data_IF_203988302791
#
_entry.id   IF_203988302791
#
_cell.length_a   1.000
_cell.length_b   1.000
_cell.length_c   1.000
_cell.angle_alpha   90.00
_cell.angle_beta   90.00
_cell.angle_gamma   90.00
#
_symmetry.space_group_name_H-M   'P 1'
#
loop_
_entity.id
_entity.type
_entity.pdbx_description
1 polymer ?
#
# COMPACT_ATOMS: atom_id res chain seq x y z
N UNK A 1 9.03 -18.91 13.91
CA UNK A 1 9.49 -18.88 12.20
C UNK A 1 8.26 -17.76 11.41
N UNK A 2 7.41 -17.53 11.62
CA UNK A 2 6.24 -16.35 11.14
C UNK A 2 6.41 -15.09 12.16
N UNK A 3 6.96 -15.12 13.79
CA UNK A 3 7.08 -13.93 14.19
C UNK A 3 8.21 -13.75 13.75
N UNK A 4 9.77 -14.44 13.96
CA UNK A 4 10.73 -14.28 13.10
C UNK A 4 10.37 -13.32 12.08
N UNK A 5 10.04 -13.86 11.17
CA UNK A 5 9.88 -13.04 9.84
C UNK A 5 9.26 -11.63 10.14
N UNK A 6 8.17 -11.73 10.72
CA UNK A 6 7.73 -10.25 11.00
C UNK A 6 8.51 -9.54 11.66
N UNK A 7 9.63 -10.00 12.72
CA UNK A 7 10.56 -9.28 13.02
C UNK A 7 11.65 -8.19 12.18
N UNK A 8 10.93 -7.42 10.98
CA UNK A 8 12.00 -6.72 10.17
C UNK A 8 13.40 -7.34 9.94
N UNK A 9 13.56 -8.90 9.51
CA UNK A 9 14.89 -9.10 9.05
C UNK A 9 15.78 -8.12 8.71
N UNK A 10 17.04 -7.30 9.02
CA UNK A 10 17.43 -6.07 8.21
C UNK A 10 19.40 -6.47 8.40
N UNK A 11 19.45 -7.79 8.97
CA UNK A 11 20.95 -7.80 8.84
C UNK A 11 21.32 -9.38 8.42
N UNK A 12 22.47 -9.94 8.48
CA UNK A 12 22.90 -11.13 8.54
C UNK A 12 21.81 -12.46 8.81
N UNK A 13 21.29 -13.19 8.27
CA UNK A 13 20.53 -13.99 8.98
C UNK A 13 20.62 -14.88 9.92
N UNK A 14 21.86 -15.05 10.34
CA UNK A 14 22.56 -15.59 11.38
C UNK A 14 22.26 -14.72 12.92
N UNK A 15 22.96 -13.19 12.67
CA UNK A 15 22.73 -12.23 13.65
C UNK A 15 21.16 -11.69 13.74
N UNK A 16 20.49 -11.89 12.95
CA UNK A 16 19.30 -11.78 13.09
C UNK A 16 18.30 -12.94 13.92
N UNK A 17 19.14 -14.20 13.32
CA UNK A 17 18.29 -15.57 14.30
C UNK A 17 18.90 -15.55 16.10
N UNK A 18 20.07 -15.45 16.33
CA UNK A 18 20.46 -15.40 17.71
C UNK A 18 19.98 -13.58 18.78
N UNK A 19 19.94 -12.82 17.48
CA UNK A 19 19.36 -11.30 18.41
C UNK A 19 17.75 -11.76 19.01
N UNK A 20 17.00 -12.44 17.93
CA UNK A 20 15.34 -12.79 18.00
C UNK A 20 15.48 -13.54 19.06
N UNK A 21 16.09 -15.12 19.11
CA UNK A 21 15.98 -15.78 20.14
C UNK A 21 16.43 -15.39 21.66
N UNK A 22 18.01 -14.49 21.48
CA UNK A 22 17.61 -13.88 22.86
C UNK A 22 16.93 -13.04 23.57
N UNK A 23 16.45 -12.63 22.77
CA UNK A 23 14.71 -11.68 22.95
C UNK A 23 13.72 -12.59 23.23
N UNK A 24 13.58 -13.85 22.01
CA UNK A 24 12.37 -14.33 22.14
C UNK A 24 12.50 -15.40 23.86
N UNK A 25 13.76 -15.99 24.46
CA UNK A 25 14.20 -16.68 25.58
C UNK A 25 14.39 -15.98 26.94
N UNK A 26 14.60 -14.55 26.47
CA UNK A 26 14.73 -13.32 27.85
C UNK A 26 16.47 -13.93 28.46
N UNK A 27 17.56 -14.38 27.17
CA UNK A 27 18.34 -14.21 27.57
C UNK A 27 19.29 -12.82 27.54
N UNK A 28 19.80 -13.14 28.42
CA UNK A 28 21.31 -11.25 28.72
C UNK A 28 22.14 -11.73 27.55
N UNK A 29 22.40 -12.50 27.17
CA UNK A 29 23.27 -13.22 25.98
C UNK A 29 22.89 -13.04 24.44
N UNK A 30 23.54 -12.87 23.49
CA UNK A 30 22.96 -13.35 22.09
C UNK A 30 23.43 -14.83 21.84
N UNK A 31 22.67 -16.08 21.89
CA UNK A 31 22.50 -17.80 21.80
C UNK A 31 22.68 -17.97 20.83
N UNK A 32 23.45 -18.84 19.88
CA UNK A 32 23.04 -19.53 19.08
C UNK A 32 22.28 -20.50 19.31
N UNK A 33 20.72 -20.98 19.07
CA UNK A 33 19.86 -21.78 19.44
C UNK A 33 19.76 -22.57 17.76
N UNK A 34 19.52 -21.63 16.51
CA UNK A 34 19.56 -22.00 15.46
C UNK A 34 20.17 -21.55 14.59
N UNK A 35 20.54 -22.19 13.75
CA UNK A 35 21.64 -21.77 12.40
C UNK A 35 20.65 -21.49 11.47
N UNK A 36 21.08 -21.00 10.60
CA UNK A 36 21.07 -19.94 9.43
C UNK A 36 20.19 -21.16 8.43
N UNK A 37 21.41 -22.37 8.03
CA UNK A 37 21.10 -23.23 7.31
C UNK A 37 19.26 -23.93 7.71
N UNK A 38 19.66 -24.47 9.57
CA UNK A 38 18.34 -24.99 9.62
C UNK A 38 17.15 -24.26 9.55
N UNK A 39 17.39 -22.86 9.87
CA UNK A 39 15.94 -22.18 9.71
C UNK A 39 15.85 -21.71 8.31
N UNK A 40 16.66 -21.66 7.01
CA UNK A 40 16.25 -21.75 5.34
C UNK A 40 15.45 -23.02 5.05
N UNK A 41 15.71 -24.62 5.65
CA UNK A 41 15.36 -26.02 5.42
C UNK A 41 13.98 -25.50 5.93
N UNK A 42 13.65 -25.03 7.32
CA UNK A 42 12.26 -24.94 7.46
C UNK A 42 11.50 -24.18 6.95
N UNK A 43 11.72 -23.04 6.66
CA UNK A 43 11.03 -21.82 5.71
C UNK A 43 10.71 -22.71 4.56
N UNK A 44 11.02 -23.74 3.97
CA UNK A 44 10.71 -24.00 2.58
C UNK A 44 9.09 -24.65 3.21
N UNK A 45 9.22 -25.57 4.43
CA UNK A 45 7.98 -26.18 4.80
C UNK A 45 6.46 -25.22 5.33
N UNK A 46 6.37 -23.80 4.76
CA UNK A 46 5.48 -22.63 5.30
C UNK A 46 5.37 -21.80 3.84
N UNK A 47 4.30 -21.55 3.23
CA UNK A 47 3.91 -20.92 2.28
C UNK A 47 3.78 -19.90 2.67
N UNK A 48 3.99 -18.53 1.97
CA UNK A 48 3.69 -16.88 1.99
C UNK A 48 2.07 -17.02 2.25
N UNK A 49 1.59 -17.50 1.53
CA UNK A 49 -0.13 -17.22 2.11
C UNK A 49 -0.49 -17.61 3.23
N UNK A 50 0.55 -18.00 4.16
CA UNK A 50 0.45 -18.15 5.75
C UNK A 50 0.35 -16.79 6.40
N UNK A 51 1.26 -15.81 5.56
CA UNK A 51 1.24 -14.42 6.06
C UNK A 51 0.02 -13.29 5.82
N UNK A 52 -0.50 -13.97 4.23
CA UNK A 52 -1.92 -13.65 3.95
C UNK A 52 -2.96 -13.74 4.50
N UNK A 53 -2.99 -14.38 5.13
CA UNK A 53 -3.91 -15.70 5.99
C UNK A 53 -4.17 -14.61 7.15
N UNK A 54 -3.20 -14.65 7.62
CA UNK A 54 -2.86 -13.61 8.84
C UNK A 54 -3.16 -12.27 8.89
N UNK A 55 -2.71 -12.05 7.53
CA UNK A 55 -3.18 -10.51 7.55
C UNK A 55 -4.86 -10.61 7.13
N UNK A 56 -5.57 -11.15 6.61
CA UNK A 56 -7.14 -11.38 6.14
C UNK A 56 -7.45 -11.03 7.84
N UNK A 57 -7.05 -12.24 8.69
CA UNK A 57 -7.70 -12.48 9.91
C UNK A 57 -7.42 -10.71 11.11
N UNK A 58 -6.11 -10.08 11.06
CA UNK A 58 -6.11 -9.25 11.48
C UNK A 58 -7.06 -7.84 10.61
N UNK A 59 -7.25 -7.66 9.75
CA UNK A 59 -8.12 -6.90 8.88
C UNK A 59 -9.26 -6.74 9.21
N UNK A 60 -9.96 -8.01 9.39
CA UNK A 60 -10.98 -8.81 10.26
C UNK A 60 -11.21 -8.24 10.95
N UNK A 61 -10.04 -8.74 12.44
CA UNK A 61 -10.42 -7.88 13.54
C UNK A 61 -10.07 -6.65 13.82
N UNK A 62 -9.55 -5.43 12.92
CA UNK A 62 -9.43 -4.16 12.73
C UNK A 62 -10.80 -3.56 12.38
N UNK A 63 -11.05 -3.99 11.13
CA UNK A 63 -12.76 -2.98 10.82
C UNK A 63 -13.79 -3.74 11.97
N UNK A 64 -13.74 -5.02 12.32
CA UNK A 64 -14.51 -5.07 13.16
C UNK A 64 -14.74 -4.60 14.87
N UNK A 65 -13.53 -4.30 15.49
CA UNK A 65 -12.99 -4.16 16.59
C UNK A 65 -12.76 -2.54 16.73
N UNK A 66 -12.46 -1.72 15.84
CA UNK A 66 -11.78 -0.20 15.68
C UNK A 66 -12.98 0.28 15.19
N UNK A 67 -13.30 1.92 15.03
CA UNK A 67 -14.14 2.74 14.89
C UNK A 67 -13.34 3.07 13.43
N UNK A 68 -13.07 2.37 12.45
CA UNK A 68 -12.34 2.75 11.08
C UNK A 68 -12.07 4.23 10.61
N UNK A 69 -11.77 5.13 10.14
CA UNK A 69 -12.13 6.50 9.82
C UNK A 69 -12.37 6.17 8.47
N UNK A 70 -13.78 6.77 8.00
CA UNK A 70 -14.42 6.86 7.15
C UNK A 70 -14.57 8.03 6.44
N UNK A 71 -14.83 8.40 5.26
CA UNK A 71 -15.51 9.77 4.47
C UNK A 71 -16.79 9.41 4.37
N UNK A 72 -17.90 10.00 4.36
CA UNK A 72 -19.30 9.78 4.11
C UNK A 72 -19.47 8.31 4.12
N UNK A 73 -19.40 7.79 5.14
CA UNK A 73 -19.57 6.53 5.15
C UNK A 73 -18.41 5.60 4.30
N UNK A 74 -17.89 6.09 3.55
CA UNK A 74 -16.70 5.01 2.66
C UNK A 74 -15.49 4.99 3.25
N UNK A 75 -14.97 3.90 3.28
CA UNK A 75 -13.46 3.59 3.30
C UNK A 75 -12.80 3.90 1.86
N UNK A 76 -11.70 4.89 2.05
CA UNK A 76 -11.54 5.06 0.92
C UNK A 76 -10.01 4.59 0.16
N UNK A 77 -10.19 3.65 -0.69
CA UNK A 77 -9.15 3.11 -1.45
C UNK A 77 -8.03 3.11 -2.41
N UNK A 78 -7.23 3.52 -2.56
CA UNK A 78 -6.07 4.10 -3.15
C UNK A 78 -5.40 2.71 -4.32
N UNK A 79 -5.23 2.39 -5.31
CA UNK A 79 -4.12 1.20 -5.84
C UNK A 79 -3.22 2.25 -6.57
N UNK A 80 -2.15 1.88 -6.47
CA UNK A 80 -0.69 1.62 -7.10
C UNK A 80 0.12 0.81 -7.03
N UNK A 81 1.02 0.90 -7.79
CA UNK A 81 2.17 -0.29 -8.27
C UNK A 81 3.67 0.58 -8.03
N UNK A 82 4.56 -0.84 -8.03
CA UNK A 82 5.43 -0.22 -7.78
C UNK A 82 6.77 -1.41 -8.72
N UNK A 83 7.78 -1.20 -8.18
CA UNK A 83 8.48 -2.54 -8.83
C UNK A 83 10.02 -2.68 -7.41
N UNK A 84 9.75 -3.89 -7.07
CA UNK A 84 11.09 -3.88 -6.66
C UNK A 84 12.34 -5.06 -7.00
N UNK A 85 13.42 -4.62 -6.43
CA UNK A 85 14.64 -5.34 -7.48
C UNK A 85 14.28 -6.56 -6.36
N UNK A 86 14.64 -7.91 -6.78
CA UNK A 86 14.65 -9.35 -6.01
C UNK A 86 16.01 -9.44 -6.23
N UNK A 87 16.66 -10.39 -5.26
CA UNK A 87 17.84 -11.36 -5.42
C UNK A 87 18.20 -11.82 -7.03
N UNK A 88 19.13 -11.34 -7.75
CA UNK A 88 19.72 -11.75 -8.77
C UNK A 88 20.46 -13.04 -8.93
N UNK A 89 19.65 -14.34 -9.49
CA UNK A 89 19.67 -15.73 -9.54
C UNK A 89 18.49 -16.30 -10.47
N UNK A 90 19.00 -17.60 -10.78
CA UNK A 90 18.47 -18.14 -11.99
C UNK A 90 16.51 -18.58 -11.68
N UNK A 91 16.31 -18.69 -10.42
CA UNK A 91 14.91 -18.86 -9.81
C UNK A 91 14.48 -17.91 -10.01
N UNK A 92 14.54 -16.62 -9.22
CA UNK A 92 14.25 -15.36 -9.00
C UNK A 92 13.85 -14.18 -10.44
N UNK A 93 14.71 -14.85 -11.76
CA UNK A 93 14.83 -14.57 -12.74
C UNK A 93 13.31 -15.55 -13.49
N UNK A 94 13.65 -16.63 -12.96
CA UNK A 94 12.67 -17.68 -14.21
C UNK A 94 11.21 -17.05 -13.74
N UNK A 95 10.93 -16.94 -11.90
CA UNK A 95 9.95 -16.77 -11.30
C UNK A 95 9.41 -14.96 -11.66
N UNK A 96 10.44 -14.47 -11.74
CA UNK A 96 9.58 -12.92 -11.65
C UNK A 96 9.67 -12.06 -12.75
N UNK A 97 10.74 -12.68 -14.04
CA UNK A 97 11.12 -12.24 -15.38
C UNK A 97 12.06 -10.99 -14.50
N UNK A 98 13.28 -10.97 -15.99
CA UNK A 98 13.90 -9.75 -16.11
C UNK A 98 13.33 -8.62 -16.82
N UNK A 99 14.20 -7.58 -16.35
CA UNK A 99 13.90 -6.50 -16.63
C UNK A 99 14.91 -5.64 -17.85
N UNK A 100 14.49 -5.34 -18.93
CA UNK A 100 15.56 -5.33 -19.68
C UNK A 100 15.86 -3.62 -19.91
N UNK A 101 16.68 -2.49 -18.89
CA UNK A 101 16.78 -1.24 -19.16
C UNK A 101 17.10 -0.75 -20.44
N UNK A 102 16.63 0.46 -20.77
CA UNK A 102 16.98 1.23 -22.19
C UNK A 102 18.19 1.91 -22.17
N UNK A 103 18.78 2.02 -20.62
CA UNK A 103 20.23 2.70 -21.05
C UNK A 103 21.45 2.11 -20.63
N UNK A 104 20.97 0.85 -19.64
CA UNK A 104 21.97 -0.52 -19.63
C UNK A 104 21.89 -1.14 -19.45
N UNK A 105 23.03 -1.80 -20.60
CA UNK A 105 23.00 -3.17 -21.00
C UNK A 105 22.86 -4.31 -19.75
N UNK A 106 22.73 -4.00 -18.72
CA UNK A 106 22.87 -5.28 -17.27
C UNK A 106 21.64 -4.85 -17.08
N UNK A 107 20.83 -6.82 -17.74
CA UNK A 107 19.60 -6.84 -16.71
C UNK A 107 19.49 -7.20 -15.48
N UNK A 108 18.17 -6.73 -14.91
CA UNK A 108 17.91 -6.94 -13.46
C UNK A 108 16.49 -7.90 -13.26
N UNK A 109 16.34 -8.76 -12.03
CA UNK A 109 15.37 -9.60 -11.61
C UNK A 109 14.29 -8.30 -11.49
N UNK A 110 13.09 -8.00 -11.33
CA UNK A 110 12.11 -6.89 -10.73
C UNK A 110 11.04 -7.99 -10.66
N UNK A 111 10.24 -7.44 -9.36
CA UNK A 111 8.73 -8.10 -9.17
C UNK A 111 8.09 -6.90 -9.06
N UNK A 112 7.04 -6.73 -9.47
CA UNK A 112 6.28 -6.57 -9.71
C UNK A 112 5.47 -6.00 -8.06
N UNK A 113 4.59 -4.70 -7.53
CA UNK A 113 3.92 -5.13 -6.26
C UNK A 113 3.40 -4.42 -6.85
N UNK A 114 1.61 -4.43 -6.11
CA UNK A 114 0.63 -3.61 -6.38
C UNK A 114 -0.26 -3.55 -4.90
N UNK A 115 -0.37 -2.94 -4.32
CA UNK A 115 -1.34 -2.54 -3.01
C UNK A 115 -3.15 -1.74 -2.99
N UNK A 116 -3.38 -2.46 -2.20
CA UNK A 116 -4.99 -1.39 -2.37
C UNK A 116 -5.09 -1.35 -1.35
N UNK A 117 -4.88 -0.24 -1.01
CA UNK A 117 -4.58 0.73 0.64
C UNK A 117 -5.70 1.63 1.04
N UNK A 118 -6.30 1.26 2.27
CA UNK A 118 -7.03 2.27 2.85
C UNK A 118 -5.73 3.80 3.63
N UNK A 119 -6.32 4.92 2.64
CA UNK A 119 -5.38 6.18 3.18
C UNK A 119 -6.37 6.76 4.28
N UNK A 120 -6.95 6.42 5.04
CA UNK A 120 -7.36 7.22 6.11
C UNK A 120 -6.66 5.91 7.47
N UNK A 121 -6.66 5.12 7.56
CA UNK A 121 -6.56 4.31 8.41
C UNK A 121 -4.89 3.23 8.00
N UNK A 122 -4.41 3.71 6.87
CA UNK A 122 -2.84 3.46 6.95
C UNK A 122 -2.63 1.83 6.47
N UNK A 123 -4.04 1.14 5.95
CA UNK A 123 -3.96 -0.02 5.72
C UNK A 123 -4.19 -0.51 4.88
N UNK A 124 -2.89 -1.86 4.47
CA UNK A 124 -2.79 -2.49 3.32
C UNK A 124 -3.82 -3.59 3.33
N UNK A 125 -5.52 -3.00 2.40
CA UNK A 125 -6.11 -4.03 2.47
C UNK A 125 -5.82 -5.18 1.74
N UNK A 126 -5.04 -5.59 0.30
CA UNK A 126 -4.59 -6.43 0.17
C UNK A 126 -3.26 -5.93 -0.74
N UNK A 127 -2.31 -7.06 -0.67
CA UNK A 127 -0.34 -6.72 -1.62
C UNK A 127 -0.81 -8.08 -2.41
N UNK A 128 -0.29 -6.99 -3.44
CA UNK A 128 0.11 -8.55 -4.54
C UNK A 128 1.86 -8.47 -4.52
N UNK A 129 2.56 -9.38 -5.04
CA UNK A 129 3.47 -9.06 -5.53
C UNK A 129 3.98 -10.34 -6.50
N UNK A 130 4.22 -10.18 -7.77
CA UNK A 130 3.96 -10.72 -8.85
C UNK A 130 5.30 -10.65 -9.88
N UNK A 131 5.21 -11.04 -11.10
CA UNK A 131 6.26 -11.40 -12.21
C UNK A 131 6.00 -9.76 -12.66
N UNK A 132 7.51 -9.17 -13.51
CA UNK A 132 7.39 -7.72 -14.25
C UNK A 132 6.05 -7.97 -15.39
N UNK A 133 5.75 -8.92 -16.36
CA UNK A 133 4.89 -8.99 -17.23
C UNK A 133 3.30 -8.86 -17.07
N UNK A 134 3.06 -8.81 -15.58
CA UNK A 134 1.40 -8.89 -15.40
C UNK A 134 1.34 -6.88 -15.40
N UNK A 135 0.32 -6.73 -15.67
CA UNK A 135 -0.34 -5.44 -16.18
C UNK A 135 -1.22 -4.52 -15.35
N UNK A 136 -0.75 -3.55 -14.89
CA UNK A 136 -1.30 -2.48 -13.98
C UNK A 136 -3.03 -2.58 -13.82
N UNK A 137 -4.27 -2.88 -14.92
CA UNK A 137 -5.44 -3.21 -14.66
C UNK A 137 -5.55 -4.59 -13.96
N UNK A 138 -4.72 -5.56 -14.82
CA UNK A 138 -4.91 -6.96 -14.43
C UNK A 138 -5.05 -7.19 -12.77
N UNK A 139 -4.05 -6.39 -12.32
CA UNK A 139 -3.70 -6.10 -10.61
C UNK A 139 -4.57 -5.36 -9.93
N UNK A 140 -5.12 -3.80 -10.48
CA UNK A 140 -6.14 -3.39 -9.88
C UNK A 140 -7.38 -4.39 -9.81
N UNK A 141 -7.51 -5.48 -11.25
CA UNK A 141 -9.10 -6.09 -10.96
C UNK A 141 -8.71 -7.36 -9.96
N UNK A 142 -7.58 -8.12 -10.02
CA UNK A 142 -7.37 -8.49 -9.10
C UNK A 142 -7.78 -8.15 -7.22
N UNK A 143 -7.36 -7.21 -7.07
CA UNK A 143 -7.94 -6.45 -5.58
C UNK A 143 -9.51 -6.06 -5.86
N UNK A 144 -10.04 -6.45 -6.38
CA UNK A 144 -11.59 -5.80 -6.15
C UNK A 144 -12.60 -7.04 -5.70
N UNK A 145 -11.78 -8.52 -5.48
CA UNK A 145 -12.27 -9.06 -4.94
C UNK A 145 -12.17 -8.85 -3.20
N UNK A 146 -11.67 -8.15 -3.21
CA UNK A 146 -11.54 -7.65 -1.49
C UNK A 146 -11.74 -6.18 -1.22
N UNK A 147 -12.36 -6.03 -2.03
CA UNK A 147 -13.59 -4.47 -2.09
C UNK A 147 -15.13 -4.84 -2.05
N UNK A 148 -16.26 -3.66 -1.59
CA UNK A 148 -17.76 -3.96 -1.68
C UNK A 148 -18.18 -3.06 -1.79
N UNK A 149 -19.41 -3.00 -1.23
CA UNK A 149 -20.34 -1.95 -1.00
C UNK A 149 -19.52 -1.19 0.04
N UNK A 150 -19.43 0.31 0.69
CA UNK A 150 -18.89 1.45 1.36
C UNK A 150 -17.59 1.43 0.92
N UNK A 151 -17.06 0.96 0.08
CA UNK A 151 -15.88 1.43 -0.72
C UNK A 151 -15.88 2.17 -1.63
N UNK A 152 -14.95 3.22 -1.60
CA UNK A 152 -14.68 4.24 -2.82
C UNK A 152 -12.93 4.19 -3.11
N UNK A 153 -12.82 3.83 -4.21
CA UNK A 153 -11.65 3.54 -4.91
C UNK A 153 -11.29 4.99 -5.61
N UNK A 154 -10.26 5.47 -5.10
CA UNK A 154 -8.87 6.67 -5.99
C UNK A 154 -8.35 5.90 -6.89
N UNK A 155 -8.64 6.47 -7.84
CA UNK A 155 -7.74 5.76 -9.22
C UNK A 155 -6.99 6.69 -9.91
N UNK A 156 -5.70 6.47 -10.15
CA UNK A 156 -4.48 7.63 -11.35
C UNK A 156 -5.11 7.71 -12.35
N UNK A 157 -4.73 8.19 -13.49
CA UNK A 157 -4.57 8.07 -15.06
C UNK A 157 -4.11 7.15 -15.57
N UNK A 158 -3.66 6.25 -14.99
CA UNK A 158 -3.18 5.02 -15.96
C UNK A 158 -4.16 3.80 -16.15
N UNK A 159 -5.28 4.12 -14.86
CA UNK A 159 -6.58 2.97 -14.78
C UNK A 159 -7.90 3.16 -15.52
N UNK A 160 -7.93 4.23 -16.23
CA UNK A 160 -8.87 4.70 -16.77
C UNK A 160 -9.23 3.59 -18.27
N UNK A 161 -10.53 2.64 -17.89
CA UNK A 161 -10.96 1.64 -18.49
C UNK A 161 -12.59 1.22 -18.27
N UNK A 162 -13.72 0.97 -19.21
CA UNK A 162 -14.52 1.01 -19.07
C UNK A 162 -15.34 -0.14 -18.10
N UNK A 163 -13.90 -1.57 -18.76
CA UNK A 163 -14.65 -2.60 -18.09
C UNK A 163 -14.33 -2.34 -16.56
N UNK A 164 -13.05 -1.74 -16.20
CA UNK A 164 -12.48 -2.00 -14.91
C UNK A 164 -13.76 -0.79 -14.11
N UNK A 165 -14.27 0.17 -14.49
CA UNK A 165 -15.70 0.86 -13.70
C UNK A 165 -16.82 0.17 -13.64
N UNK A 166 -17.38 -0.74 -15.19
CA UNK A 166 -18.01 -1.52 -14.73
C UNK A 166 -17.38 -2.59 -13.65
N UNK A 167 -16.38 -3.13 -13.33
CA UNK A 167 -15.98 -4.17 -12.44
C UNK A 167 -16.08 -3.86 -11.41
N UNK A 168 -16.01 -2.29 -10.96
CA UNK A 168 -15.76 -1.74 -9.70
C UNK A 168 -17.30 -1.72 -9.05
N UNK A 169 -17.69 -1.34 -9.90
CA UNK A 169 -19.77 -0.88 -10.08
C UNK A 169 -20.76 -2.51 -9.35
N UNK A 170 -19.84 -3.33 -10.29
CA UNK A 170 -20.63 -4.89 -10.13
C UNK A 170 -19.92 -5.31 -8.89
N UNK A 171 -18.90 -5.05 -8.27
CA UNK A 171 -18.78 -5.09 -6.67
C UNK A 171 -19.68 -4.38 -5.47
N UNK A 172 -20.41 -3.76 -5.94
CA UNK A 172 -20.87 -2.24 -5.12
C UNK A 172 -19.92 -1.32 -4.96
N UNK A 173 -18.87 -1.27 -4.82
CA UNK A 173 -18.15 -0.10 -4.95
C UNK A 173 -18.03 0.86 -5.68
N UNK A 174 -17.74 2.10 -5.13
CA UNK A 174 -17.45 3.35 -6.08
C UNK A 174 -16.37 3.56 -6.31
N UNK A 175 -16.01 4.57 -7.37
CA UNK A 175 -14.70 4.82 -7.84
C UNK A 175 -14.82 6.89 -7.85
N UNK A 176 -13.36 7.38 -7.69
CA UNK A 176 -12.98 8.72 -7.95
C UNK A 176 -11.83 8.31 -8.74
N UNK A 177 -11.62 8.29 -10.28
CA UNK A 177 -10.47 8.64 -11.16
C UNK A 177 -10.20 9.68 -11.61
N UNK A 178 -8.86 9.87 -12.03
CA UNK A 178 -7.90 10.57 -12.47
C UNK A 178 -8.57 10.28 -14.56
N UNK A 179 -8.68 11.28 -15.55
CA UNK A 179 -8.40 11.32 -16.24
C UNK A 179 -7.50 11.80 -17.57
N UNK A 180 -7.05 10.98 -18.30
CA UNK A 180 -5.77 11.73 -18.99
C UNK A 180 -6.32 12.73 -19.38
N UNK A 181 -5.81 14.21 -20.07
CA UNK A 181 -5.84 15.12 -21.22
C UNK A 181 -6.32 14.71 -22.01
N UNK A 182 -5.80 13.16 -22.87
CA UNK A 182 -5.60 13.39 -24.18
C UNK A 182 -7.05 12.95 -24.65
N UNK A 183 -7.79 12.34 -23.66
CA UNK A 183 -9.27 11.56 -23.92
C UNK A 183 -9.86 12.34 -24.46
N UNK A 184 -10.71 12.11 -25.80
CA UNK A 184 -11.69 12.45 -26.33
C UNK A 184 -12.44 13.09 -25.54
N UNK A 185 -13.51 12.29 -24.15
CA UNK A 185 -14.45 13.04 -23.11
C UNK A 185 -13.73 14.44 -22.79
N UNK A 186 -12.49 14.12 -22.07
CA UNK A 186 -11.59 15.18 -21.46
C UNK A 186 -11.72 16.51 -22.16
N UNK A 187 -11.16 16.27 -23.38
CA UNK A 187 -11.31 17.14 -24.20
C UNK A 187 -12.68 18.31 -24.71
N UNK A 188 -13.75 17.44 -24.82
CA UNK A 188 -14.96 17.78 -25.15
C UNK A 188 -15.55 18.25 -23.88
N UNK A 189 -15.29 17.70 -23.04
CA UNK A 189 -15.71 18.38 -21.29
C UNK A 189 -14.70 19.35 -21.14
N UNK A 190 -13.87 19.50 -21.48
CA UNK A 190 -12.97 21.13 -21.00
C UNK A 190 -13.32 22.06 -22.01
N UNK A 191 -13.87 22.15 -23.33
CA UNK A 191 -14.50 23.01 -24.43
C UNK A 191 -15.68 23.54 -24.04
N UNK A 192 -16.29 22.50 -23.46
CA UNK A 192 -18.19 22.82 -22.67
C UNK A 192 -17.98 23.82 -21.75
N UNK A 193 -16.64 24.19 -21.10
CA UNK A 193 -16.47 25.31 -19.79
C UNK A 193 -17.09 25.06 -18.96
N UNK A 194 -17.96 23.86 -18.72
CA UNK A 194 -18.49 23.28 -17.43
C UNK A 194 -17.55 22.99 -15.89
N UNK A 195 -17.69 23.13 -15.34
CA UNK A 195 -17.18 22.90 -14.12
C UNK A 195 -17.36 21.28 -13.63
N UNK A 196 -18.51 20.68 -13.67
CA UNK A 196 -18.92 19.91 -13.68
C UNK A 196 -20.15 19.07 -14.35
N UNK A 197 -19.96 18.19 -14.55
CA UNK A 197 -21.42 17.57 -15.68
C UNK A 197 -21.44 15.74 -15.31
N UNK A 198 -22.87 15.35 -15.61
CA UNK A 198 -22.95 13.92 -15.67
C UNK A 198 -23.03 13.55 -17.40
N UNK A 199 -22.47 12.58 -17.68
CA UNK A 199 -21.97 12.06 -18.86
C UNK A 199 -22.50 10.35 -18.97
N UNK A 200 -22.61 9.95 -19.67
CA UNK A 200 -22.98 8.72 -20.24
C UNK A 200 -21.37 7.96 -20.78
N UNK A 201 -20.82 7.02 -20.06
CA UNK A 201 -19.68 6.63 -20.80
C UNK A 201 -20.28 4.88 -21.34
N UNK A 202 -19.89 4.77 -22.75
CA UNK A 202 -20.27 3.69 -23.49
C UNK A 202 -19.26 2.99 -23.83
N UNK A 203 -19.38 1.72 -23.47
CA UNK A 203 -18.42 0.87 -23.67
C UNK A 203 -17.61 1.02 -25.01
N UNK A 204 -16.54 0.41 -25.60
CA UNK A 204 -16.11 0.22 -26.80
C UNK A 204 -16.42 -1.03 -26.95
N UNK A 205 -16.36 -1.19 -28.36
CA UNK A 205 -16.16 -3.03 -28.86
C UNK A 205 -15.34 -3.79 -27.98
N UNK A 206 -14.02 -3.63 -28.51
CA UNK A 206 -12.94 -4.03 -26.85
C UNK A 206 -13.33 -4.40 -25.58
N UNK A 207 -14.07 -3.06 -25.29
CA UNK A 207 -14.43 -3.29 -23.82
C UNK A 207 -15.77 -4.75 -23.66
N UNK A 208 -16.26 -4.19 -24.30
CA UNK A 208 -17.85 -5.08 -24.83
C UNK A 208 -17.04 -6.55 -24.48
N UNK A 209 -16.28 -6.89 -25.26
CA UNK A 209 -15.64 -8.19 -25.62
C UNK A 209 -14.83 -8.74 -24.54
N UNK A 210 -14.37 -7.82 -23.67
CA UNK A 210 -13.64 -7.92 -22.39
C UNK A 210 -14.91 -7.95 -21.15
N UNK A 211 -15.53 -7.49 -21.36
CA UNK A 211 -17.17 -7.42 -19.82
C UNK A 211 -17.65 -8.71 -19.69
N UNK A 212 -17.99 -9.61 -21.38
CA UNK A 212 -18.36 -10.69 -21.51
C UNK A 212 -17.91 -11.68 -21.11
N UNK A 213 -16.21 -11.63 -21.65
CA UNK A 213 -15.52 -12.59 -20.99
C UNK A 213 -15.45 -12.90 -19.28
N UNK A 214 -16.16 -11.70 -18.86
CA UNK A 214 -15.78 -11.44 -17.67
C UNK A 214 -17.51 -11.54 -16.59
N UNK A 215 -18.70 -11.94 -17.66
CA UNK A 215 -19.52 -11.35 -16.71
C UNK A 215 -20.06 -10.22 -16.79
N UNK A 216 -19.46 -8.92 -16.86
CA UNK A 216 -19.59 -7.60 -16.80
C UNK A 216 -20.62 -6.88 -17.79
N UNK A 217 -21.42 -5.79 -17.09
CA UNK A 217 -22.52 -5.57 -17.51
C UNK A 217 -21.80 -4.60 -18.42
N UNK A 218 -22.51 -4.28 -19.88
CA UNK A 218 -22.13 -3.81 -21.12
C UNK A 218 -23.08 -2.48 -21.39
N UNK A 219 -23.59 -2.14 -20.17
CA UNK A 219 -25.06 -1.28 -20.32
C UNK A 219 -24.41 0.07 -19.87
N UNK A 220 -24.44 0.83 -20.54
CA UNK A 220 -24.02 2.85 -20.70
C UNK A 220 -23.70 2.59 -19.00
N UNK A 221 -22.78 3.74 -18.72
CA UNK A 221 -22.86 4.20 -17.33
C UNK A 221 -23.01 5.38 -16.89
N UNK A 222 -23.61 5.69 -16.62
CA UNK A 222 -23.72 7.08 -16.02
C UNK A 222 -22.75 7.72 -15.02
N UNK A 223 -21.56 8.54 -15.07
CA UNK A 223 -20.53 9.22 -14.41
C UNK A 223 -20.67 10.94 -14.49
N UNK A 224 -20.09 11.21 -13.41
CA UNK A 224 -19.93 12.28 -13.04
C UNK A 224 -18.74 13.01 -13.42
N UNK A 225 -18.17 14.21 -14.65
CA UNK A 225 -16.96 14.64 -14.44
C UNK A 225 -16.85 15.78 -13.83
N UNK A 226 -15.62 15.80 -13.47
CA UNK A 226 -15.24 17.26 -12.61
C UNK A 226 -13.90 17.70 -13.05
N UNK A 227 -14.11 19.05 -13.10
CA UNK A 227 -12.93 19.67 -13.66
C UNK A 227 -12.43 20.79 -12.48
N UNK A 228 -11.16 20.66 -12.33
CA UNK A 228 -10.74 21.81 -11.32
C UNK A 228 -9.07 22.01 -12.14
N UNK A 229 -8.53 23.39 -11.58
CA UNK A 229 -7.74 24.27 -12.14
C UNK A 229 -6.54 24.34 -11.00
N UNK A 230 -5.57 23.83 -11.39
CA UNK A 230 -4.48 23.96 -10.19
C UNK A 230 -3.99 24.99 -10.36
N UNK A 231 -2.96 25.79 -9.38
CA UNK A 231 -2.82 27.01 -9.15
C UNK A 231 -1.98 27.08 -10.23
N UNK A 232 -1.27 26.75 -10.75
CA UNK A 232 -0.24 26.57 -11.83
C UNK A 232 -0.70 26.31 -13.15
N UNK A 233 -2.52 26.69 -13.13
CA UNK A 233 -3.18 26.79 -14.44
C UNK A 233 -3.44 25.47 -15.27
N UNK A 234 -3.06 24.23 -14.56
CA UNK A 234 -3.22 23.02 -15.71
C UNK A 234 -5.08 22.43 -14.90
N UNK A 235 -5.35 22.46 -15.81
CA UNK A 235 -6.69 21.38 -15.63
C UNK A 235 -6.42 20.21 -15.27
N UNK A 236 -7.37 19.38 -14.26
CA UNK A 236 -7.40 18.28 -14.17
C UNK A 236 -8.54 17.66 -14.10
N UNK A 237 -8.81 17.11 -14.70
CA UNK A 237 -10.25 16.33 -15.12
C UNK A 237 -10.54 14.91 -13.84
N UNK A 238 -11.60 14.57 -13.76
CA UNK A 238 -12.04 13.43 -12.22
C UNK A 238 -13.07 13.41 -12.84
N UNK A 239 -13.17 12.13 -13.61
CA UNK A 239 -14.61 11.17 -13.40
C UNK A 239 -14.89 9.96 -12.17
N UNK A 240 -16.18 10.42 -11.77
CA UNK A 240 -16.50 9.56 -10.32
C UNK A 240 -17.80 8.78 -10.42
N UNK A 241 -18.15 7.54 -10.04
CA UNK A 241 -19.72 7.21 -9.95
C UNK A 241 -20.40 8.00 -8.80
N UNK A 242 -19.72 8.69 -8.26
CA UNK A 242 -21.23 9.69 -6.97
C UNK A 242 -21.61 10.80 -7.84
N UNK A 243 -22.77 10.87 -8.01
CA UNK A 243 -23.72 11.55 -9.22
C UNK A 243 -24.22 12.62 -8.17
N UNK A 244 -24.40 12.49 -6.96
CA UNK A 244 -25.59 13.09 -6.01
C UNK A 244 -24.33 14.93 -5.84
N UNK A 245 -25.25 15.92 -6.22
CA UNK A 245 -24.00 16.78 -6.26
C UNK A 245 -24.23 17.56 -5.22
N UNK A 246 -25.39 17.41 -3.72
CA UNK A 246 -25.93 17.74 -2.38
C UNK A 246 -24.66 17.19 -1.91
N UNK A 247 -24.59 15.69 -1.76
CA UNK A 247 -24.35 14.74 -1.52
C UNK A 247 -22.98 14.92 -1.28
N UNK A 248 -21.99 15.12 -2.56
CA UNK A 248 -21.06 14.91 -2.61
C UNK A 248 -20.29 16.18 -3.83
N UNK A 249 -20.39 17.51 -2.75
CA UNK A 249 -19.69 18.57 -3.22
C UNK A 249 -18.17 18.54 -4.14
N UNK A 250 -18.12 19.23 -5.46
CA UNK A 250 -17.31 19.17 -6.17
C UNK A 250 -15.97 19.80 -5.45
N UNK A 251 -16.10 20.61 -4.27
CA UNK A 251 -14.68 21.32 -3.19
C UNK A 251 -13.86 20.25 -2.58
N UNK A 252 -14.97 19.24 -2.26
CA UNK A 252 -14.59 17.89 -1.47
C UNK A 252 -14.11 17.20 -1.90
N UNK A 253 -14.63 16.39 -3.62
CA UNK A 253 -14.32 15.55 -4.32
C UNK A 253 -12.72 16.29 -4.57
N UNK A 254 -12.35 17.22 -4.83
CA UNK A 254 -11.30 17.80 -5.44
C UNK A 254 -9.94 17.40 -3.72
N UNK A 255 -10.70 17.54 -2.65
CA UNK A 255 -9.50 17.37 -1.19
C UNK A 255 -9.11 15.91 -1.20
N UNK A 256 -10.52 15.28 -2.03
CA UNK A 256 -10.28 13.61 -1.34
C UNK A 256 -9.53 13.34 -2.48
N UNK A 257 -9.44 13.68 -3.89
CA UNK A 257 -8.60 13.14 -4.61
C UNK A 257 -7.28 13.36 -4.50
N UNK A 258 -6.60 14.18 -3.54
CA UNK A 258 -5.13 14.75 -3.27
C UNK A 258 -4.76 13.45 -1.95
N UNK A 259 -5.73 12.76 -1.54
CA UNK A 259 -5.75 11.78 -0.19
C UNK A 259 -4.87 10.42 -1.15
N UNK A 260 -5.17 10.80 -2.43
CA UNK A 260 -4.37 9.16 -3.28
C UNK A 260 -2.94 9.46 -3.14
N UNK A 261 -2.69 10.17 -2.99
CA UNK A 261 -1.21 10.24 -2.54
C UNK A 261 -0.39 9.95 -1.67
N UNK A 262 -1.30 9.70 -0.59
CA UNK A 262 -1.24 8.79 0.40
C UNK A 262 -0.63 7.24 -0.09
N UNK A 263 -1.15 6.18 -0.84
CA UNK A 263 -0.75 5.21 -1.71
C UNK A 263 1.00 5.70 -1.89
N UNK A 264 1.59 6.55 -2.34
CA UNK A 264 2.71 6.47 -2.72
C UNK A 264 3.88 7.02 -1.48
N UNK A 265 3.10 7.42 -0.29
CA UNK A 265 3.68 7.68 0.85
C UNK A 265 3.77 6.18 1.37
N UNK A 266 2.83 5.28 1.60
CA UNK A 266 2.59 4.00 2.13
C UNK A 266 4.08 3.60 1.06
N UNK A 267 4.05 2.98 0.23
CA UNK A 267 5.22 2.98 -0.72
C UNK A 267 6.70 3.23 -0.87
N UNK A 268 6.92 4.42 -0.16
CA UNK A 268 8.04 4.94 0.50
C UNK A 268 8.45 4.32 1.62
N UNK A 269 7.35 4.60 2.40
CA UNK A 269 7.49 3.53 4.08
C UNK A 269 7.83 1.99 3.76
N UNK A 270 7.35 1.81 2.59
CA UNK A 270 7.68 0.03 2.22
C UNK A 270 8.77 0.14 1.99
N UNK A 271 10.17 0.80 0.96
CA UNK A 271 11.20 0.99 0.49
C UNK A 271 12.00 1.43 1.21
N UNK A 272 11.79 2.51 1.74
CA UNK A 272 12.73 3.66 3.04
C UNK A 272 12.63 3.04 3.90
N UNK A 273 11.60 2.93 4.89
CA UNK A 273 11.54 2.53 6.27
C UNK A 273 11.89 0.91 6.76
N UNK A 274 10.84 0.62 5.93
CA UNK A 274 10.53 -1.13 6.59
C UNK A 274 12.00 -1.74 5.60
N UNK A 275 12.73 -1.02 4.80
CA UNK A 275 13.38 -1.94 3.95
C UNK A 275 13.12 -3.16 2.62
N UNK A 276 11.95 -2.30 2.59
CA UNK A 276 11.32 -4.09 2.03
C UNK A 276 12.34 -4.82 0.53
N UNK A 277 13.52 -4.62 0.15
CA UNK A 277 14.09 -5.04 -0.98
C UNK A 277 15.03 -5.60 -0.48
N UNK A 278 15.42 -5.70 1.13
CA UNK A 278 16.24 -6.06 1.80
C UNK A 278 15.82 -7.74 2.21
N UNK A 279 15.70 -8.53 1.31
CA UNK A 279 15.74 -9.53 1.45
C UNK A 279 16.49 -10.87 2.30
N UNK A 280 15.78 -11.67 3.25
CA UNK A 280 16.78 -12.83 4.13
C UNK A 280 16.79 -14.05 3.90
N UNK A 281 16.20 -14.33 1.93
CA UNK A 281 16.20 -15.18 1.94
C UNK A 281 16.22 -15.14 0.21
N UNK A 282 17.30 -15.74 -0.83
CA UNK A 282 16.94 -15.55 -2.31
C UNK A 282 16.41 -16.33 -3.55
N UNK A 283 15.55 -17.61 -2.77
CA UNK A 283 14.36 -18.04 -3.50
C UNK A 283 13.17 -17.08 -3.31
N UNK A 284 12.33 -17.52 -4.57
CA UNK A 284 11.40 -16.77 -4.97
C UNK A 284 10.00 -16.90 -3.38
N UNK A 285 10.16 -17.75 -3.04
CA UNK A 285 9.28 -18.44 -1.97
C UNK A 285 9.73 -17.50 -0.78
N UNK A 286 11.00 -17.58 -0.60
CA UNK A 286 11.60 -16.93 0.64
C UNK A 286 10.93 -15.03 0.86
N UNK A 287 11.64 -14.71 -0.64
CA UNK A 287 10.67 -13.49 -1.47
C UNK A 287 9.73 -13.04 -0.66
N UNK A 288 9.03 -13.62 -1.50
CA UNK A 288 7.06 -13.21 -1.16
C UNK A 288 7.00 -13.17 0.50
N UNK A 289 7.76 -14.47 0.83
CA UNK A 289 7.31 -14.43 2.95
C UNK A 289 7.66 -13.41 3.47
N UNK A 290 9.13 -12.75 2.92
CA UNK A 290 9.39 -11.99 3.55
C UNK A 290 8.67 -10.09 3.29
N UNK A 291 8.33 -10.54 2.35
CA UNK A 291 7.42 -9.30 1.55
C UNK A 291 6.02 -9.67 2.21
N UNK A 292 5.26 -10.58 2.82
CA UNK A 292 3.86 -10.91 3.22
C UNK A 292 4.02 -10.88 4.46
N UNK A 293 5.32 -10.82 5.21
CA UNK A 293 5.42 -10.74 6.62
C UNK A 293 5.62 -9.45 7.31
N UNK A 294 6.04 -8.44 5.95
CA UNK A 294 6.48 -6.85 6.18
C UNK A 294 5.20 -6.62 5.72
N UNK A 295 4.45 -6.51 5.36
CA UNK A 295 2.91 -6.21 5.32
C UNK A 295 2.41 -6.35 6.43
N UNK A 296 2.14 -7.82 6.63
CA UNK A 296 1.39 -7.76 8.27
C UNK A 296 2.09 -6.98 9.08
N UNK A 297 3.19 -6.57 9.04
CA UNK A 297 3.85 -5.90 10.64
C UNK A 297 3.75 -4.78 10.15
N UNK A 298 3.50 -3.96 9.17
CA UNK A 298 3.03 -2.34 8.45
C UNK A 298 1.63 -2.43 9.10
N UNK A 299 1.03 -3.24 8.43
CA UNK A 299 -0.68 -3.34 9.25
C UNK A 299 -0.89 -3.58 10.85
N UNK A 300 -0.24 -4.49 11.35
CA UNK A 300 -0.10 -4.41 12.63
C UNK A 300 0.24 -2.99 13.70
N UNK A 301 1.44 -2.59 12.75
CA UNK A 301 1.92 -1.08 13.47
C UNK A 301 0.50 0.05 13.16
N UNK A 302 -0.18 0.10 11.97
CA UNK A 302 -1.38 1.33 11.68
C UNK A 302 -2.60 0.70 12.52
N UNK A 303 -2.53 -0.36 13.18
CA UNK A 303 -3.75 -0.69 13.88
C UNK A 303 -3.13 -0.24 15.92
N UNK A 304 -1.98 -0.95 16.10
CA UNK A 304 -1.68 -0.15 17.27
C UNK A 304 -1.42 1.39 17.37
N UNK A 305 -0.92 2.42 16.12
CA UNK A 305 -1.22 3.36 15.89
C UNK A 305 -2.28 3.95 15.87
N UNK A 306 -3.76 3.50 15.68
CA UNK A 306 -4.68 4.20 15.98
C UNK A 306 -5.42 4.62 16.95
N UNK A 307 -5.26 4.04 17.89
CA UNK A 307 -5.98 4.35 19.38
C UNK A 307 -4.80 5.85 19.66
N UNK A 308 -3.85 5.64 19.37
CA UNK A 308 -2.78 7.01 19.81
C UNK A 308 -3.31 7.98 18.66
N UNK A 309 -3.43 7.97 17.84
CA UNK A 309 -3.65 8.70 16.63
C UNK A 309 -5.36 9.85 16.66
N UNK A 310 -6.22 9.20 17.45
CA UNK A 310 -7.56 9.43 17.62
C UNK A 310 -7.12 10.74 19.35
N UNK A 311 -6.26 9.92 20.25
CA UNK A 311 -5.97 10.61 21.30
C UNK A 311 -5.57 12.26 21.11
N UNK A 312 -4.31 11.90 20.18
CA UNK A 312 -4.08 13.32 19.49
C UNK A 312 -5.04 13.93 19.14
N UNK A 313 -5.54 13.28 17.75
CA UNK A 313 -7.07 14.21 16.84
C UNK A 313 -7.69 15.09 18.20
N UNK A 314 -8.16 14.41 19.58
CA UNK A 314 -9.04 14.94 19.93
C UNK A 314 -8.63 16.18 21.12
N UNK A 315 -7.13 15.64 21.01
CA UNK A 315 -6.40 16.60 22.09
C UNK A 315 -6.08 17.86 21.16
N UNK A 316 -6.11 18.26 19.71
CA UNK A 316 -6.12 18.94 18.67
C UNK A 316 -7.30 19.54 18.49
N UNK A 317 -8.35 19.25 18.69
CA UNK A 317 -9.90 19.59 18.35
C UNK A 317 -10.03 20.74 19.82
N UNK A 318 -9.27 20.69 20.76
CA UNK A 318 -8.88 21.24 22.52
C UNK A 318 -8.79 22.79 21.86
N UNK A 319 -7.31 22.68 20.48
CA UNK A 319 -6.54 23.67 20.78
C UNK A 319 -6.61 23.84 19.22
N UNK A 320 -7.63 24.59 18.33
CA UNK A 320 -7.41 24.91 17.07
C UNK A 320 -6.54 25.87 16.51
N UNK A 321 -6.06 26.78 17.25
CA UNK A 321 -5.07 27.63 17.18
C UNK A 321 -3.52 26.70 17.02
N UNK A 322 -3.30 25.96 17.26
CA UNK A 322 -2.27 24.74 17.54
C UNK A 322 -1.61 24.56 16.25
N UNK A 323 -0.78 23.79 15.50
CA UNK A 323 -0.72 22.86 14.68
C UNK A 323 -1.20 21.73 14.54
N UNK A 324 -1.70 21.15 13.53
CA UNK A 324 -2.00 19.76 13.69
C UNK A 324 -1.03 18.46 14.07
N UNK A 325 -0.81 18.02 14.48
CA UNK A 325 0.00 16.74 14.30
C UNK A 325 -0.36 15.35 14.18
N UNK A 326 0.59 13.94 13.94
CA UNK A 326 0.50 13.04 13.20
C UNK A 326 1.29 12.08 14.18
N UNK A 327 0.71 10.61 14.60
CA UNK A 327 2.20 10.28 15.15
C UNK A 327 2.80 9.66 13.65
N UNK A 328 4.40 10.38 14.18
CA UNK A 328 5.26 10.07 13.38
C UNK A 328 5.70 7.99 12.90
N UNK A 329 4.94 8.06 11.80
CA UNK A 329 4.84 6.93 11.48
C UNK A 329 6.09 5.76 10.88
N UNK A 330 6.64 6.76 10.72
CA UNK A 330 7.98 6.42 10.49
C UNK A 330 9.14 5.69 11.43
N UNK A 331 8.59 6.67 12.68
CA UNK A 331 9.30 5.98 14.13
C UNK A 331 8.77 4.89 14.38
N UNK A 332 7.32 4.84 14.21
CA UNK A 332 6.10 3.81 14.74
C UNK A 332 6.60 2.33 13.84
N UNK A 333 6.69 2.23 12.57
CA UNK A 333 7.24 1.09 12.13
C UNK A 333 8.79 0.74 12.59
N UNK A 334 9.57 1.64 12.71
CA UNK A 334 10.88 1.31 13.28
C UNK A 334 10.89 0.43 14.76
N UNK A 335 9.76 1.07 15.55
CA UNK A 335 9.51 0.63 16.92
C UNK A 335 8.75 -0.66 17.41
N UNK A 336 8.63 -1.09 15.96
CA UNK A 336 8.13 -2.54 16.04
C UNK A 336 9.13 -4.03 15.55
N UNK A 337 10.42 -3.28 15.36
CA UNK A 337 11.70 -4.39 15.33
C UNK A 337 11.78 -4.41 16.86
N UNK A 338 11.60 -5.82 17.19
CA UNK A 338 11.68 -6.81 18.38
C UNK A 338 10.41 -6.64 19.41
N UNK A 339 9.36 -5.06 19.31
CA UNK A 339 8.46 -4.98 20.17
C UNK A 339 7.45 -6.32 19.43
N UNK A 340 7.15 -6.41 17.85
CA UNK A 340 6.58 -7.29 17.79
C UNK A 340 6.67 -8.91 18.11
N UNK A 341 8.17 -9.41 18.35
CA UNK A 341 8.08 -10.40 19.28
C UNK A 341 7.81 -10.22 20.95
N UNK A 342 8.09 -9.00 21.45
CA UNK A 342 7.59 -9.14 22.88
C UNK A 342 6.16 -8.93 22.90
N UNK A 343 5.71 -8.35 21.70
CA UNK A 343 3.82 -8.22 22.28
C UNK A 343 3.12 -9.46 21.74
N UNK A 344 4.18 -10.35 21.21
CA UNK A 344 3.11 -12.20 20.90
C UNK A 344 3.58 -12.65 21.64
N UNK A 345 4.87 -12.85 21.85
CA UNK A 345 5.55 -14.01 23.10
C UNK A 345 5.65 -13.73 24.62
N UNK A 346 5.32 -12.58 25.18
CA UNK A 346 5.60 -11.96 26.57
C UNK A 346 3.96 -12.51 27.61
N UNK A 347 4.18 -12.71 28.46
CA UNK A 347 2.65 -12.80 29.29
C UNK A 347 2.44 -11.49 29.69
N UNK A 348 3.45 -10.43 29.96
CA UNK A 348 2.83 -9.14 30.34
C UNK A 348 2.42 -7.96 29.25
N UNK A 349 2.06 -8.44 28.34
CA UNK A 349 1.44 -7.78 27.19
C UNK A 349 0.83 -6.48 27.21
N UNK A 350 0.16 -5.91 28.27
CA UNK A 350 -0.29 -5.23 28.72
C UNK A 350 0.68 -3.87 29.10
N UNK A 351 1.78 -4.17 29.71
CA UNK A 351 2.58 -3.36 30.16
C UNK A 351 3.41 -2.83 29.44
N UNK A 352 3.85 -3.80 28.10
CA UNK A 352 4.81 -3.55 26.93
C UNK A 352 4.00 -2.80 25.84
N UNK A 353 2.57 -2.78 25.73
CA UNK A 353 1.51 -2.21 24.93
C UNK A 353 1.65 -0.96 25.38
N UNK A 354 1.22 -1.18 26.35
CA UNK A 354 1.20 0.55 27.55
C UNK A 354 2.67 1.39 26.85
N UNK A 355 3.38 0.80 27.52
CA UNK A 355 5.10 1.43 26.84
C UNK A 355 5.13 1.63 25.71
N UNK A 356 5.24 1.00 24.56
CA UNK A 356 4.96 1.28 22.97
C UNK A 356 3.97 2.67 23.03
N UNK A 357 2.39 2.81 23.34
CA UNK A 357 1.98 3.79 23.14
C UNK A 357 1.97 4.82 23.62
N UNK A 358 2.72 4.64 24.84
CA UNK A 358 3.35 6.02 25.55
C UNK A 358 4.18 6.78 24.48
N UNK A 359 5.26 5.70 24.14
CA UNK A 359 6.66 6.23 23.23
C UNK A 359 6.08 6.98 21.60
N UNK A 360 4.98 6.02 20.98
CA UNK A 360 4.27 6.75 19.77
C UNK A 360 3.39 7.85 20.12
N UNK A 361 3.06 8.31 21.40
CA UNK A 361 2.07 9.62 21.66
C UNK A 361 3.18 10.67 21.52
N UNK A 362 4.53 10.21 22.53
CA UNK A 362 5.73 11.70 22.60
C UNK A 362 6.34 11.59 21.21
N UNK A 363 5.85 10.46 20.21
CA UNK A 363 6.81 10.91 18.65
C UNK A 363 6.20 11.44 17.89
N UNK A 364 5.65 12.38 17.47
CA UNK A 364 4.84 13.27 16.59
C UNK A 364 5.52 14.01 15.59
N UNK A 365 4.75 13.92 14.65
CA UNK A 365 5.56 14.77 13.56
C UNK A 365 4.29 15.79 12.90
N UNK A 366 4.41 16.99 12.59
CA UNK A 366 3.39 18.00 12.27
C UNK A 366 3.28 17.90 10.71
N UNK A 367 1.64 17.92 10.72
CA UNK A 367 0.82 17.73 9.49
C UNK A 367 1.10 19.44 8.97
N UNK A 368 1.95 19.47 7.81
CA UNK A 368 2.03 20.80 6.98
C UNK A 368 1.14 20.85 5.98
N UNK A 369 0.09 21.18 5.73
CA UNK A 369 -1.42 21.47 4.41
C UNK A 369 -0.74 21.92 3.24
N UNK A 370 -0.68 21.59 2.03
CA UNK A 370 0.12 21.89 0.72
C UNK A 370 1.82 21.83 0.38
N UNK A 371 2.23 21.40 1.52
CA UNK A 371 3.96 21.62 1.57
C UNK A 371 3.71 20.62 -0.46
N UNK A 372 5.00 21.53 -0.75
CA UNK A 372 5.52 20.68 -2.20
C UNK A 372 6.82 20.64 -2.30
N UNK A 373 7.32 19.37 -2.87
CA UNK A 373 8.55 19.23 -3.04
C UNK A 373 9.06 18.64 -4.14
N UNK A 374 9.68 19.60 -4.74
CA UNK A 374 10.02 19.55 -6.42
C UNK A 374 11.12 18.00 -6.25
N UNK A 375 9.94 17.45 -7.92
CA UNK A 375 11.14 16.47 -7.82
C UNK A 375 12.21 16.62 -8.24
N UNK A 376 13.17 16.15 -7.61
CA UNK A 376 14.65 16.65 -8.42
C UNK A 376 14.46 15.23 -9.18
N UNK A 377 14.71 15.78 -10.62
CA UNK A 377 14.72 14.85 -11.78
C UNK A 377 16.72 14.28 -11.89
N UNK A 378 16.78 13.27 -11.26
CA UNK A 378 17.99 13.05 -11.79
C UNK A 378 18.78 11.27 -11.45
N UNK A 379 19.56 11.24 -11.56
CA UNK A 379 19.97 9.58 -11.75
C UNK A 379 19.63 9.00 -10.39
N UNK A 380 18.75 8.06 -10.23
CA UNK A 380 18.66 7.47 -9.27
C UNK A 380 20.11 6.95 -8.51
N UNK A 381 20.51 7.05 -7.09
CA UNK A 381 21.07 7.06 -6.76
C UNK A 381 21.59 5.27 -6.54
N UNK A 382 22.49 4.75 -6.67
CA UNK A 382 22.52 3.34 -6.71
C UNK A 382 22.32 2.88 -5.47
N UNK A 383 21.13 2.04 -5.16
CA UNK A 383 20.74 0.95 -4.22
C UNK A 383 22.11 0.44 -3.78
N UNK A 384 23.07 0.46 -2.97
CA UNK A 384 24.00 -0.67 -2.75
C UNK A 384 23.26 -1.74 -2.13
N UNK A 385 22.67 -2.72 -3.21
CA UNK A 385 22.54 -3.92 -2.23
C UNK A 385 23.77 -4.87 -2.31
N UNK A 386 23.98 -5.31 -0.85
CA UNK A 386 25.15 -5.96 -0.42
C UNK A 386 25.46 -7.02 -1.21
N UNK A 387 25.75 -7.49 -2.71
CA UNK A 387 26.25 -8.73 -2.86
C UNK A 387 27.57 -8.77 -2.46
N UNK A 388 28.09 -9.39 -1.13
CA UNK A 388 29.09 -9.70 -1.20
C UNK A 388 30.17 -10.53 -1.82
N UNK A 389 30.11 -11.02 -2.74
CA UNK A 389 30.88 -12.09 -4.01
C UNK A 389 29.39 -11.52 -5.40
N UNK A 390 30.23 -11.89 -6.35
CA UNK A 390 29.24 -12.64 -7.45
C UNK A 390 28.72 -14.46 -7.09
N UNK A 391 27.67 -14.18 -7.14
CA UNK A 391 27.27 -15.87 -7.40
C UNK A 391 27.93 -16.36 -8.53
N UNK A 392 28.62 -17.63 -8.97
CA UNK A 392 29.01 -18.18 -10.36
C UNK A 392 27.85 -18.96 -10.76
#
# INVERSE_FOLDING_TARGET
MILFLMNFVRCSLQKELDGFFQIFLFSDRSERKVTASAFCRARRKISFEAFVDLNQRLLSFFYQSFPARRWVGFRLLAVDESTLRVPDNDETRKFFGVWHPAKTRKTCPLARVSLLYDVLNRITVHALMVPKGEGERSLAAKHMHNTGEGDLLLLDRGYPAYWLFALILNRGSQFLCQMKKDSVLVKEFIRSGKRQAIVTLKPSPAAIKFCQERNLSTNPLKVRVLRFTLKNRVKVVLLTSLLDKRQFPLAELKELYTKRWSVETAYSHLKCRIEIENFSGKSPLAVLQDFHARVLTANLTAMIVHPVQDVIEEQAKKHPERLRYQVNFSYALSSMKDNVVLLLARRHITKILRSLLSLLGKSLSIIRPGRKNPRKRGPKLKIAAMAYKPIA
#
